data_IF_929972523619
#
_entry.id   IF_929972523619
#
_cell.length_a   1.000
_cell.length_b   1.000
_cell.length_c   1.000
_cell.angle_alpha   90.00
_cell.angle_beta   90.00
_cell.angle_gamma   90.00
#
_symmetry.space_group_name_H-M   'P 1'
#
loop_
_entity.id
_entity.type
_entity.pdbx_description
1 polymer ?
#
# COMPACT_ATOMS: atom_id res chain seq x y z
N UNK A 1 -7.50 -12.32 32.76
CA UNK A 1 -7.33 -12.73 31.16
C UNK A 1 -7.48 -14.29 31.24
N UNK A 2 -8.88 -14.51 30.23
CA UNK A 2 -9.05 -15.65 30.04
C UNK A 2 -8.28 -16.38 28.85
N UNK A 3 -7.54 -17.54 28.92
CA UNK A 3 -6.72 -18.31 28.08
C UNK A 3 -7.68 -18.76 27.29
N UNK A 4 -8.57 -19.47 27.68
CA UNK A 4 -9.24 -20.05 26.88
C UNK A 4 -10.00 -19.12 26.06
N UNK A 5 -10.56 -18.62 26.56
CA UNK A 5 -11.23 -17.56 25.52
C UNK A 5 -9.99 -16.52 24.81
N UNK A 6 -8.80 -16.76 24.50
CA UNK A 6 -7.80 -16.37 23.65
C UNK A 6 -7.38 -17.48 22.92
N UNK A 7 -6.53 -17.99 23.45
CA UNK A 7 -6.30 -19.26 22.77
C UNK A 7 -7.19 -20.63 22.41
N UNK A 8 -8.40 -20.60 23.05
CA UNK A 8 -8.84 -22.07 22.91
C UNK A 8 -8.54 -23.47 23.76
N UNK A 9 -7.55 -23.06 24.25
CA UNK A 9 -7.26 -24.15 25.34
C UNK A 9 -7.17 -23.98 26.90
N UNK A 10 -7.70 -24.92 27.32
CA UNK A 10 -8.19 -24.98 29.24
C UNK A 10 -6.48 -25.36 29.83
N UNK A 11 -5.95 -24.21 30.83
CA UNK A 11 -4.82 -24.53 31.31
C UNK A 11 -5.13 -24.76 32.86
N UNK A 12 -4.68 -25.29 33.40
CA UNK A 12 -5.16 -25.91 34.94
C UNK A 12 -4.36 -24.43 35.54
N UNK A 13 -5.53 -23.35 36.40
CA UNK A 13 -4.44 -22.94 36.96
C UNK A 13 -2.85 -23.06 37.80
N UNK A 14 -2.71 -24.24 38.33
CA UNK A 14 -1.86 -24.83 39.19
C UNK A 14 -0.59 -24.98 37.72
N UNK A 15 -0.70 -24.89 36.94
CA UNK A 15 0.11 -24.79 35.74
C UNK A 15 0.59 -23.38 35.09
N UNK A 16 -0.73 -22.56 34.72
CA UNK A 16 -0.32 -21.10 34.08
C UNK A 16 0.57 -20.43 35.57
N UNK A 17 0.18 -20.72 36.73
CA UNK A 17 1.57 -20.22 38.02
C UNK A 17 2.52 -20.27 37.30
N UNK A 18 3.13 -22.25 37.60
CA UNK A 18 4.26 -22.63 37.41
C UNK A 18 4.67 -21.99 36.21
N UNK A 19 4.47 -21.99 35.08
CA UNK A 19 4.69 -21.17 33.85
C UNK A 19 5.57 -19.60 34.06
N UNK A 20 4.48 -19.03 34.50
CA UNK A 20 4.56 -17.34 34.90
C UNK A 20 6.34 -17.43 36.49
N UNK A 21 5.97 -18.03 36.70
CA UNK A 21 6.81 -18.63 38.15
C UNK A 21 8.28 -18.59 37.08
N UNK A 22 8.11 -19.29 36.74
CA UNK A 22 9.85 -19.96 35.65
C UNK A 22 10.45 -19.25 34.68
N UNK A 23 9.50 -18.43 33.98
CA UNK A 23 9.89 -17.07 33.24
C UNK A 23 9.69 -15.20 34.27
N UNK A 24 9.87 -15.88 35.72
CA UNK A 24 10.26 -14.52 36.58
C UNK A 24 8.97 -14.18 36.95
N UNK A 25 8.15 -13.96 36.52
CA UNK A 25 6.62 -13.71 37.17
C UNK A 25 6.40 -13.35 38.65
N UNK A 26 6.12 -12.18 39.46
CA UNK A 26 5.07 -12.78 40.67
C UNK A 26 4.30 -12.46 40.25
N UNK A 27 3.46 -13.81 41.11
CA UNK A 27 2.16 -14.28 40.71
C UNK A 27 1.29 -14.46 42.02
N UNK A 28 0.06 -14.19 41.90
CA UNK A 28 -0.86 -13.90 43.93
C UNK A 28 -2.08 -14.27 43.14
N UNK A 29 -2.75 -15.25 43.77
CA UNK A 29 -4.19 -15.53 43.72
C UNK A 29 -5.07 -14.36 44.22
N UNK A 30 -6.18 -13.95 43.41
CA UNK A 30 -7.18 -13.40 44.31
C UNK A 30 -8.47 -13.64 43.80
N UNK A 31 -9.10 -14.47 44.46
CA UNK A 31 -10.38 -15.34 44.45
C UNK A 31 -9.94 -15.77 42.69
N UNK A 32 -11.07 -15.57 41.61
CA UNK A 32 -10.83 -15.48 40.40
C UNK A 32 -10.03 -15.41 39.45
N UNK A 33 -9.03 -14.53 40.36
CA UNK A 33 -8.35 -13.77 39.16
C UNK A 33 -6.49 -14.19 39.47
N UNK A 34 -5.72 -14.34 38.34
CA UNK A 34 -4.35 -14.11 38.94
C UNK A 34 -3.91 -12.81 39.00
N UNK A 35 -3.58 -11.88 39.73
CA UNK A 35 -2.47 -11.11 39.92
C UNK A 35 -1.20 -11.17 39.29
N UNK A 36 -0.78 -10.47 38.18
CA UNK A 36 0.76 -11.10 37.63
C UNK A 36 1.41 -9.67 37.28
N UNK A 37 2.79 -9.71 38.32
CA UNK A 37 3.66 -8.60 37.89
C UNK A 37 4.70 -8.87 36.88
N UNK A 38 4.99 -8.38 36.20
CA UNK A 38 6.07 -8.46 35.37
C UNK A 38 7.34 -8.17 35.19
N UNK A 39 8.61 -8.64 35.26
CA UNK A 39 10.03 -8.35 35.83
C UNK A 39 10.47 -6.99 35.26
N UNK A 40 11.35 -6.12 35.80
CA UNK A 40 11.47 -4.78 34.85
C UNK A 40 12.16 -4.86 33.62
N UNK A 41 13.00 -6.11 33.29
CA UNK A 41 13.28 -6.08 31.73
C UNK A 41 12.20 -6.85 30.79
N UNK A 42 11.04 -6.88 31.40
CA UNK A 42 10.11 -7.54 30.41
C UNK A 42 9.18 -6.03 30.24
N UNK A 43 9.62 -5.25 29.64
CA UNK A 43 9.11 -4.25 29.22
C UNK A 43 7.91 -3.86 28.13
N UNK A 44 7.91 -5.42 27.21
CA UNK A 44 7.09 -5.76 26.08
C UNK A 44 5.73 -6.30 26.92
N UNK A 45 5.51 -6.85 27.84
CA UNK A 45 4.53 -7.35 28.76
C UNK A 45 3.54 -6.87 29.26
N UNK A 46 2.76 -5.65 28.98
CA UNK A 46 2.02 -5.04 29.34
C UNK A 46 0.38 -4.66 29.23
N UNK A 47 -0.49 -5.98 28.91
CA UNK A 47 -1.57 -5.98 29.18
C UNK A 47 -1.85 -7.66 29.40
N UNK A 48 -3.07 -8.33 29.80
CA UNK A 48 -3.48 -9.48 30.10
C UNK A 48 -2.85 -10.26 28.45
N UNK A 49 -3.65 -9.47 27.26
CA UNK A 49 -3.18 -10.56 26.20
C UNK A 49 -1.55 -11.24 25.98
N UNK A 50 -0.41 -10.38 26.71
CA UNK A 50 0.65 -10.53 26.76
C UNK A 50 0.99 -11.70 27.52
N UNK A 51 0.32 -11.52 28.94
CA UNK A 51 0.48 -12.92 29.72
C UNK A 51 0.19 -14.15 29.04
N UNK A 52 -1.14 -14.35 28.23
CA UNK A 52 -1.74 -15.34 28.02
C UNK A 52 -0.96 -16.00 26.51
N UNK A 53 -0.29 -15.40 25.99
CA UNK A 53 0.72 -15.54 25.09
C UNK A 53 1.73 -16.12 25.55
N UNK A 54 2.27 -15.56 26.96
CA UNK A 54 3.40 -16.21 27.43
C UNK A 54 3.45 -18.30 28.01
N UNK A 55 1.83 -18.12 28.49
CA UNK A 55 1.67 -19.27 29.05
C UNK A 55 1.13 -20.28 27.44
N UNK A 56 0.68 -19.33 26.60
CA UNK A 56 0.17 -20.70 25.63
C UNK A 56 2.15 -21.16 25.07
N UNK A 57 2.70 -20.25 24.75
CA UNK A 57 3.96 -20.55 24.17
C UNK A 57 4.66 -21.22 25.50
N UNK A 58 4.71 -20.96 26.37
CA UNK A 58 5.08 -22.47 27.22
C UNK A 58 4.54 -23.76 27.50
N UNK A 59 3.27 -23.64 27.65
CA UNK A 59 2.23 -24.84 27.42
C UNK A 59 2.89 -25.59 25.88
N UNK A 60 2.76 -25.19 24.89
CA UNK A 60 3.13 -25.54 23.73
C UNK A 60 2.25 -25.52 23.26
N UNK A 61 2.06 -24.30 21.55
CA UNK A 61 1.54 -23.91 20.62
C UNK A 61 1.17 -25.47 19.95
N UNK A 62 2.07 -26.09 19.81
CA UNK A 62 1.52 -28.03 19.44
C UNK A 62 0.60 -28.47 20.02
N UNK A 63 0.22 -28.11 21.37
CA UNK A 63 -0.64 -29.20 21.61
C UNK A 63 -2.01 -28.28 21.76
N UNK A 64 -1.99 -27.10 21.15
CA UNK A 64 -3.34 -26.69 20.80
C UNK A 64 -3.76 -27.00 18.93
N UNK A 65 -5.17 -27.73 19.11
CA UNK A 65 -5.79 -28.38 18.14
C UNK A 65 -6.04 -27.78 17.40
N UNK A 66 -5.99 -27.14 15.79
CA UNK A 66 -6.56 -26.86 15.30
C UNK A 66 -7.79 -26.67 14.51
N UNK A 67 -9.00 -25.82 14.39
CA UNK A 67 -10.28 -26.01 14.67
C UNK A 67 -10.60 -25.21 13.29
N UNK A 68 -11.78 -25.91 12.28
CA UNK A 68 -12.46 -25.12 11.48
C UNK A 68 -12.87 -24.40 11.82
N UNK A 69 -13.24 -22.79 11.51
CA UNK A 69 -14.15 -21.73 11.75
C UNK A 69 -15.47 -22.11 11.10
N UNK A 70 -16.45 -22.41 12.35
CA UNK A 70 -18.15 -22.39 11.85
C UNK A 70 -18.44 -20.97 11.55
N UNK A 71 -18.64 -20.76 10.65
CA UNK A 71 -18.94 -19.67 10.30
C UNK A 71 -19.58 -19.24 9.24
N UNK A 72 -20.77 -18.79 9.22
CA UNK A 72 -22.09 -18.58 7.91
C UNK A 72 -21.21 -17.72 6.72
N UNK A 73 -20.91 -18.77 5.74
CA UNK A 73 -20.83 -18.26 4.11
C UNK A 73 -21.60 -16.60 3.93
N UNK A 74 -20.34 -15.90 3.79
CA UNK A 74 -20.77 -14.88 3.34
C UNK A 74 -19.89 -14.54 2.16
N UNK A 75 -20.94 -14.15 0.83
CA UNK A 75 -20.55 -13.79 -0.21
C UNK A 75 -19.67 -12.55 -0.11
N UNK A 76 -18.08 -12.35 -0.68
CA UNK A 76 -17.51 -11.29 -0.19
C UNK A 76 -17.65 -10.12 -1.55
N UNK A 77 -17.81 -8.62 -1.08
CA UNK A 77 -18.00 -7.96 -2.19
C UNK A 77 -17.08 -7.17 -2.94
N UNK A 78 -16.38 -6.88 -3.67
CA UNK A 78 -15.30 -5.86 -4.12
C UNK A 78 -16.36 -5.00 -3.91
N UNK A 79 -15.59 -3.88 -3.55
CA UNK A 79 -16.02 -2.39 -4.03
C UNK A 79 -15.61 -1.95 -5.82
N UNK A 80 -17.18 -1.58 -5.85
CA UNK A 80 -16.68 -1.35 -7.95
C UNK A 80 -15.88 -0.12 -7.69
N UNK A 81 -15.36 0.71 -7.27
CA UNK A 81 -13.97 1.39 -7.20
C UNK A 81 -12.77 0.66 -7.72
N UNK A 82 -12.74 -0.65 -6.79
CA UNK A 82 -11.90 -1.78 -7.13
C UNK A 82 -12.01 -2.60 -8.34
N UNK A 83 -12.95 -2.71 -8.87
CA UNK A 83 -13.68 -3.54 -10.09
C UNK A 83 -13.13 -2.85 -11.21
N UNK A 84 -13.42 -1.45 -10.89
CA UNK A 84 -12.92 -0.35 -12.01
C UNK A 84 -11.55 -0.05 -12.32
N UNK A 85 -11.34 0.04 -11.38
CA UNK A 85 -9.25 -0.51 -11.41
C UNK A 85 -8.89 -1.41 -11.64
N UNK A 86 -9.03 -2.85 -11.42
CA UNK A 86 -8.47 -4.02 -11.97
C UNK A 86 -9.10 -3.79 -13.68
N UNK A 87 -10.37 -3.64 -14.05
CA UNK A 87 -10.68 -3.76 -15.97
C UNK A 87 -9.84 -2.22 -15.94
N UNK A 88 -9.01 -1.30 -15.56
CA UNK A 88 -7.97 -0.13 -16.05
C UNK A 88 -7.12 -0.89 -16.32
N UNK A 89 -6.58 -1.60 -15.56
CA UNK A 89 -5.28 -2.24 -15.22
C UNK A 89 -4.90 -3.47 -15.61
N UNK A 90 -5.64 -4.27 -16.40
CA UNK A 90 -6.03 -5.41 -17.01
C UNK A 90 -5.79 -4.92 -18.12
N UNK A 91 -6.83 -4.08 -18.88
CA UNK A 91 -6.71 -3.34 -19.84
C UNK A 91 -5.53 -2.56 -20.20
N UNK A 92 -5.06 -1.66 -19.74
CA UNK A 92 -3.90 -1.14 -20.02
C UNK A 92 -2.78 -2.28 -20.40
N UNK A 93 -2.67 -3.17 -19.63
CA UNK A 93 -1.37 -4.32 -19.56
C UNK A 93 -1.66 -5.10 -20.80
N UNK A 94 -3.17 -5.36 -21.52
CA UNK A 94 -3.29 -5.91 -22.33
C UNK A 94 -2.86 -5.70 -24.12
N UNK A 95 -2.65 -3.78 -23.62
CA UNK A 95 -2.51 -2.97 -24.54
C UNK A 95 -0.82 -3.42 -24.83
N UNK A 96 -0.23 -3.60 -23.97
CA UNK A 96 0.93 -3.74 -24.07
C UNK A 96 2.09 -2.39 -23.08
N UNK A 97 1.19 -1.62 -22.02
CA UNK A 97 1.92 -1.07 -21.52
C UNK A 97 2.46 -1.79 -19.57
N UNK A 98 3.42 -1.42 -18.99
CA UNK A 98 3.73 -2.17 -18.04
C UNK A 98 3.42 -1.10 -16.96
N UNK A 99 2.70 -1.78 -15.69
CA UNK A 99 2.68 -1.36 -14.71
C UNK A 99 3.67 -0.79 -13.75
N UNK A 100 3.74 0.37 -13.43
CA UNK A 100 5.00 0.76 -11.99
C UNK A 100 3.89 1.19 -10.90
N UNK A 101 4.72 1.07 -9.57
CA UNK A 101 4.70 1.71 -8.63
C UNK A 101 5.19 2.53 -7.66
N UNK A 102 5.34 3.79 -7.81
CA UNK A 102 6.01 5.18 -7.37
C UNK A 102 5.23 5.25 -6.18
N UNK A 103 6.81 6.18 -5.28
CA UNK A 103 6.70 6.47 -4.06
C UNK A 103 5.03 7.36 -3.99
N UNK A 104 5.11 7.78 -2.79
CA UNK A 104 3.93 8.57 -2.89
C UNK A 104 4.20 9.81 -2.38
N UNK A 105 6.10 10.34 -2.29
CA UNK A 105 6.86 11.33 -1.70
C UNK A 105 7.51 11.28 -2.86
N UNK A 106 7.44 13.01 -2.93
CA UNK A 106 8.62 13.44 -4.14
C UNK A 106 9.59 14.55 -3.45
N UNK A 107 10.28 14.87 -4.60
CA UNK A 107 10.59 16.33 -4.17
C UNK A 107 10.52 17.68 -4.70
N UNK A 108 10.27 18.66 -3.84
CA UNK A 108 9.35 19.53 -4.04
C UNK A 108 10.09 21.23 -5.84
N UNK A 109 10.85 20.15 -6.03
CA UNK A 109 11.80 20.92 -7.06
C UNK A 109 10.81 19.81 -8.48
N UNK A 110 10.40 19.25 -8.12
CA UNK A 110 9.36 18.04 -9.09
C UNK A 110 8.50 19.10 -9.54
N UNK A 111 7.88 19.80 -9.16
CA UNK A 111 7.16 21.02 -9.61
C UNK A 111 7.66 22.14 -10.79
N UNK A 112 9.33 22.36 -10.19
CA UNK A 112 9.91 23.35 -11.24
C UNK A 112 10.38 22.61 -12.53
N UNK A 113 10.79 20.80 -12.45
CA UNK A 113 10.71 20.58 -13.59
C UNK A 113 9.82 20.73 -14.65
N UNK A 114 8.75 20.09 -14.15
CA UNK A 114 7.46 20.49 -15.09
C UNK A 114 6.95 21.68 -15.56
N UNK A 115 7.53 22.87 -15.15
CA UNK A 115 7.65 24.32 -15.30
C UNK A 115 6.40 24.81 -15.15
N UNK A 116 5.20 24.27 -13.34
CA UNK A 116 3.90 24.85 -13.45
C UNK A 116 3.92 25.99 -13.05
N UNK A 117 2.92 26.87 -13.54
CA UNK A 117 2.78 28.03 -12.61
C UNK A 117 3.12 27.84 -11.38
N UNK A 118 3.52 29.09 -10.79
CA UNK A 118 4.05 29.67 -9.14
C UNK A 118 2.19 29.64 -8.68
N UNK A 119 1.01 29.76 -9.47
CA UNK A 119 0.57 29.75 -8.66
C UNK A 119 -0.61 28.36 -9.28
N UNK A 120 0.35 27.53 -9.61
CA UNK A 120 -0.65 25.79 -9.97
C UNK A 120 -1.44 25.55 -8.21
N UNK A 121 -2.82 24.63 -8.52
CA UNK A 121 -3.08 24.47 -7.34
C UNK A 121 -2.12 23.26 -6.73
N UNK A 122 -1.71 22.33 -7.86
CA UNK A 122 -0.75 21.64 -7.86
C UNK A 122 1.05 21.54 -6.70
N UNK A 123 1.37 22.95 -7.09
CA UNK A 123 2.15 23.59 -6.23
C UNK A 123 1.68 23.32 -4.43
N UNK A 124 0.61 23.69 -4.21
CA UNK A 124 0.14 23.27 -2.77
C UNK A 124 0.15 22.08 -2.29
N UNK A 125 1.57 21.13 -1.93
CA UNK A 125 1.51 19.88 -1.57
C UNK A 125 1.37 20.14 0.21
N UNK A 126 1.98 18.53 0.71
CA UNK A 126 1.78 18.72 2.36
C UNK A 126 3.26 18.04 2.41
N UNK A 127 4.04 18.99 3.38
CA UNK A 127 5.29 18.54 3.76
C UNK A 127 5.10 16.98 4.48
N UNK A 128 5.67 16.37 4.85
CA UNK A 128 6.47 15.19 5.69
C UNK A 128 7.55 15.69 6.89
N UNK A 129 6.95 15.82 8.24
CA UNK A 129 7.51 16.30 9.03
C UNK A 129 8.91 15.41 9.74
N UNK A 130 8.73 14.04 9.11
CA UNK A 130 10.41 13.07 9.10
C UNK A 130 10.48 12.53 8.06
N UNK A 131 10.80 13.03 6.91
CA UNK A 131 11.32 12.64 5.34
C UNK A 131 12.45 11.64 5.91
N UNK A 132 12.39 10.33 4.77
CA UNK A 132 13.19 9.33 5.06
C UNK A 132 14.48 9.72 4.12
N UNK A 133 14.01 10.87 3.26
CA UNK A 133 15.21 11.37 2.58
C UNK A 133 15.21 12.84 2.12
N UNK A 134 15.95 13.67 1.48
CA UNK A 134 15.94 14.79 1.07
C UNK A 134 14.91 14.67 -0.30
N UNK A 135 14.87 13.56 -0.78
CA UNK A 135 13.81 13.61 -1.93
C UNK A 135 13.01 13.15 -2.07
N UNK A 136 12.33 12.70 -0.50
CA UNK A 136 10.68 12.27 -0.20
C UNK A 136 10.41 13.50 0.86
N UNK A 137 10.44 14.53 0.33
CA UNK A 137 9.96 15.56 1.48
C UNK A 137 8.44 16.12 1.14
N UNK A 138 7.86 16.13 0.13
CA UNK A 138 6.62 16.12 0.12
C UNK A 138 5.73 15.22 -0.42
N UNK A 139 4.38 15.10 -0.09
CA UNK A 139 3.32 14.35 -0.69
C UNK A 139 3.35 14.40 -2.57
N UNK A 140 3.33 13.61 -3.23
CA UNK A 140 2.50 14.21 -4.28
C UNK A 140 1.18 13.91 -4.98
N UNK A 141 1.18 15.78 -5.44
CA UNK A 141 -0.18 16.17 -5.65
C UNK A 141 -0.31 15.62 -7.44
N UNK A 142 0.49 14.97 -7.91
CA UNK A 142 0.46 14.60 -9.44
C UNK A 142 1.37 13.46 -9.46
N UNK A 143 1.00 12.14 -10.45
CA UNK A 143 2.08 10.97 -10.78
C UNK A 143 2.89 11.59 -11.88
N UNK A 144 2.84 12.73 -12.67
CA UNK A 144 3.36 12.84 -13.72
C UNK A 144 4.92 12.98 -13.53
N UNK A 145 5.53 13.49 -12.21
CA UNK A 145 7.15 13.44 -12.06
C UNK A 145 7.62 12.18 -11.99
N UNK A 146 7.17 11.22 -11.09
CA UNK A 146 7.13 9.92 -11.02
C UNK A 146 7.36 9.29 -12.06
N UNK A 147 6.22 8.83 -13.17
CA UNK A 147 6.62 8.64 -14.13
C UNK A 147 7.61 9.32 -15.56
N UNK A 148 7.28 10.43 -15.46
CA UNK A 148 8.42 10.94 -15.99
C UNK A 148 9.95 10.54 -15.53
N UNK A 149 10.41 10.47 -14.59
CA UNK A 149 11.61 9.97 -13.58
C UNK A 149 11.76 8.73 -13.85
N UNK A 150 10.79 8.02 -14.39
CA UNK A 150 10.54 6.44 -14.50
C UNK A 150 11.18 6.26 -16.04
N UNK A 151 10.35 7.05 -16.66
CA UNK A 151 11.07 7.40 -18.21
C UNK A 151 12.36 7.57 -18.36
N UNK A 152 12.57 8.45 -18.15
CA UNK A 152 13.79 9.31 -17.78
C UNK A 152 14.81 8.23 -17.40
N UNK A 153 14.66 7.51 -16.25
CA UNK A 153 15.91 6.19 -15.32
C UNK A 153 15.64 4.87 -16.55
N UNK A 154 14.45 4.53 -16.93
CA UNK A 154 14.74 3.26 -18.22
C UNK A 154 15.80 3.75 -19.83
N UNK A 155 15.21 4.87 -20.17
CA UNK A 155 15.95 5.47 -21.13
C UNK A 155 17.56 5.34 -21.19
N UNK A 156 18.40 6.13 -20.17
CA UNK A 156 19.23 6.50 -19.50
C UNK A 156 20.30 4.37 -19.49
N UNK A 157 18.99 3.88 -19.18
CA UNK A 157 19.93 2.67 -19.20
C UNK A 157 19.82 1.98 -20.92
N UNK A 158 18.91 2.85 -21.78
CA UNK A 158 19.25 2.18 -23.00
C UNK A 158 18.20 1.42 -23.15
N UNK A 159 17.10 1.34 -22.39
CA UNK A 159 16.16 0.35 -23.20
C UNK A 159 15.50 1.51 -24.59
N UNK A 160 14.54 0.79 -25.47
CA UNK A 160 14.25 1.37 -26.54
C UNK A 160 12.95 1.67 -26.90
N UNK A 161 12.27 1.04 -25.62
CA UNK A 161 11.30 1.33 -25.90
C UNK A 161 10.68 1.31 -24.21
N UNK A 162 10.20 2.33 -23.94
CA UNK A 162 9.33 2.50 -22.50
C UNK A 162 7.95 2.90 -22.40
N UNK A 163 6.89 1.93 -22.31
CA UNK A 163 5.61 1.96 -22.50
C UNK A 163 4.98 1.38 -20.85
N UNK A 164 4.85 2.60 -19.98
CA UNK A 164 4.36 2.42 -18.75
C UNK A 164 3.52 3.31 -18.14
N UNK A 165 2.13 2.55 -17.11
CA UNK A 165 1.69 3.59 -16.46
C UNK A 165 0.89 3.22 -15.20
N UNK A 166 0.72 3.72 -14.12
CA UNK A 166 0.59 3.98 -12.59
C UNK A 166 -0.93 4.15 -12.44
N UNK A 167 -1.57 3.63 -11.19
CA UNK A 167 -3.01 4.00 -11.53
C UNK A 167 -2.74 4.20 -9.51
N UNK A 168 -2.33 5.09 -8.91
CA UNK A 168 -1.99 5.69 -8.02
C UNK A 168 -2.77 6.72 -7.38
N UNK A 169 -2.73 6.76 -5.91
CA UNK A 169 -3.13 8.23 -5.20
C UNK A 169 -2.08 9.60 -5.26
N UNK A 170 -2.63 10.42 -5.17
CA UNK A 170 -2.60 11.85 -5.32
C UNK A 170 -3.30 12.24 -3.64
N UNK A 171 -2.36 13.43 -3.13
CA UNK A 171 -3.12 14.28 -2.13
C UNK A 171 -2.86 15.47 -2.20
N UNK A 172 -3.99 16.52 -2.15
CA UNK A 172 -4.33 18.07 -2.45
C UNK A 172 -4.37 18.19 -0.77
N UNK A 173 -4.13 19.61 -0.22
CA UNK A 173 -4.39 19.56 0.86
C UNK A 173 -5.74 20.96 0.79
N UNK A 174 -6.51 20.32 1.46
CA UNK A 174 -7.53 21.41 1.62
C UNK A 174 -7.38 22.69 1.89
N UNK A 175 -6.45 22.85 3.07
CA UNK A 175 -6.22 23.92 3.79
C UNK A 175 -4.54 23.61 4.29
N UNK A 176 -3.59 24.91 4.25
CA UNK A 176 -2.09 24.77 4.99
C UNK A 176 -2.45 25.59 5.85
N UNK A 177 -2.02 25.63 7.27
CA UNK A 177 -1.71 24.45 7.46
C UNK A 177 -2.64 23.11 7.63
N UNK A 178 -2.24 21.93 7.53
CA UNK A 178 -3.56 20.41 7.50
C UNK A 178 -3.97 21.20 9.19
N UNK A 179 -5.59 21.11 8.79
CA UNK A 179 -6.52 20.76 10.07
C UNK A 179 -7.86 19.79 9.75
N UNK A 180 -7.67 18.56 8.61
CA UNK A 180 -8.28 17.63 8.14
C UNK A 180 -7.16 17.13 7.18
N UNK A 181 -7.74 16.24 7.29
CA UNK A 181 -7.61 14.95 5.82
C UNK A 181 -7.30 15.64 4.61
N UNK A 182 -6.31 15.68 3.67
CA UNK A 182 -6.53 15.77 2.54
C UNK A 182 -7.66 15.12 1.74
N UNK A 183 -7.54 15.60 0.22
CA UNK A 183 -8.54 15.03 -0.62
C UNK A 183 -7.61 14.46 -1.76
N UNK A 184 -7.84 12.68 -1.03
CA UNK A 184 -6.80 11.74 -1.92
C UNK A 184 -8.06 11.43 -3.18
N UNK A 185 -6.63 11.68 -3.81
CA UNK A 185 -7.72 10.72 -5.40
C UNK A 185 -6.78 9.93 -5.91
N UNK A 186 -7.50 8.95 -6.59
CA UNK A 186 -6.79 7.75 -7.53
C UNK A 186 -7.03 8.62 -8.96
N UNK A 187 -5.81 8.22 -9.42
CA UNK A 187 -5.68 8.98 -10.84
C UNK A 187 -4.71 7.65 -11.57
N UNK A 188 -4.96 8.03 -13.14
CA UNK A 188 -4.34 7.12 -14.39
C UNK A 188 -3.26 8.36 -14.81
N UNK A 189 -2.20 7.78 -14.63
CA UNK A 189 -1.02 8.18 -15.53
C UNK A 189 0.00 7.41 -16.55
N UNK A 190 -0.05 7.68 -17.45
CA UNK A 190 0.38 6.67 -18.68
C UNK A 190 1.46 7.55 -19.37
N UNK A 191 3.02 7.02 -19.70
CA UNK A 191 4.21 7.05 -20.82
C UNK A 191 3.88 6.13 -21.65
N UNK A 192 4.94 6.75 -22.87
CA UNK A 192 5.30 6.00 -23.83
C UNK A 192 6.47 7.26 -24.35
N UNK A 193 7.38 6.07 -24.87
CA UNK A 193 8.80 6.46 -24.76
C UNK A 193 9.29 5.83 -26.72
N UNK A 194 10.17 6.26 -27.02
CA UNK A 194 11.02 4.97 -27.94
C UNK A 194 10.44 4.43 -28.97
N UNK A 195 10.67 2.94 -29.21
CA UNK A 195 9.93 2.53 -30.39
C UNK A 195 8.69 1.97 -30.25
N UNK A 196 7.95 2.07 -31.62
CA UNK A 196 6.69 1.58 -31.57
C UNK A 196 6.70 -0.05 -31.05
N UNK A 197 7.31 -0.71 -32.19
CA UNK A 197 7.48 -2.00 -31.66
C UNK A 197 9.04 -2.50 -31.34
N UNK A 198 9.50 -3.69 -30.38
CA UNK A 198 10.76 -4.10 -30.28
C UNK A 198 10.92 -5.11 -30.57
N UNK A 199 11.87 -5.10 -31.56
CA UNK A 199 12.95 -6.73 -32.25
C UNK A 199 11.64 -7.52 -32.95
N UNK A 200 10.69 -6.61 -33.97
CA UNK A 200 10.25 -7.33 -35.16
C UNK A 200 11.06 -6.92 -36.45
N UNK A 201 10.96 -8.18 -37.04
CA UNK A 201 11.48 -8.45 -38.24
C UNK A 201 10.51 -7.47 -39.69
N UNK A 202 9.57 -7.88 -38.94
CA UNK A 202 8.02 -7.95 -40.36
C UNK A 202 7.74 -5.82 -39.96
N UNK A 203 7.89 -5.52 -39.04
CA UNK A 203 7.08 -4.45 -38.66
C UNK A 203 8.76 -3.14 -39.08
N UNK A 204 8.22 -1.78 -39.34
CA UNK A 204 9.09 -0.37 -39.21
C UNK A 204 9.61 -0.21 -37.40
N UNK A 205 10.55 0.33 -37.67
CA UNK A 205 10.94 0.78 -36.61
C UNK A 205 10.93 2.45 -36.06
N UNK A 206 9.86 2.53 -36.24
CA UNK A 206 8.91 3.61 -35.74
C UNK A 206 8.85 3.97 -34.61
N UNK A 207 9.25 4.90 -34.19
CA UNK A 207 9.25 5.58 -32.44
C UNK A 207 7.40 5.67 -32.22
N UNK A 208 6.64 5.63 -31.20
CA UNK A 208 5.12 5.81 -30.90
C UNK A 208 5.46 7.43 -30.81
N UNK A 209 3.88 7.53 -30.95
CA UNK A 209 3.30 8.81 -31.53
C UNK A 209 2.50 9.59 -30.23
N UNK A 210 1.84 11.06 -30.56
CA UNK A 210 0.55 11.23 -30.48
C UNK A 210 -0.34 10.15 -30.40
N UNK A 211 -0.50 9.46 -31.72
CA UNK A 211 -1.57 8.45 -32.05
C UNK A 211 -1.56 7.23 -31.29
N UNK A 212 -0.67 6.46 -31.01
CA UNK A 212 -0.26 5.78 -30.04
C UNK A 212 -1.08 5.61 -28.78
N UNK A 213 -0.98 7.03 -28.14
CA UNK A 213 -1.59 7.08 -27.07
C UNK A 213 -3.06 7.49 -26.82
N UNK A 214 -3.65 7.95 -27.91
CA UNK A 214 -4.45 8.54 -28.63
C UNK A 214 -5.23 7.51 -28.39
N UNK A 215 -5.32 6.21 -29.35
CA UNK A 215 -5.62 4.45 -29.43
C UNK A 215 -5.85 3.71 -28.29
N UNK A 216 -4.89 4.56 -27.38
CA UNK A 216 -5.23 3.66 -25.58
C UNK A 216 -6.24 4.03 -25.10
N UNK A 217 -5.89 5.31 -24.98
CA UNK A 217 -6.87 6.24 -23.96
C UNK A 217 -8.43 6.06 -24.41
N UNK A 218 -8.52 5.81 -26.22
CA UNK A 218 -9.61 6.07 -26.51
C UNK A 218 -10.14 4.33 -26.52
N UNK A 219 -9.66 3.24 -26.58
CA UNK A 219 -10.30 1.76 -25.99
C UNK A 219 -10.18 1.93 -24.78
N UNK A 220 -9.29 2.74 -23.89
CA UNK A 220 -9.96 2.57 -22.43
C UNK A 220 -11.32 3.49 -21.77
N UNK A 221 -11.64 4.17 -22.66
CA UNK A 221 -13.15 4.83 -22.52
C UNK A 221 -13.89 4.31 -23.10
N UNK A 222 -13.56 3.57 -24.19
CA UNK A 222 -14.98 2.22 -24.71
C UNK A 222 -14.97 1.11 -23.63
N UNK A 223 -13.87 0.82 -23.39
CA UNK A 223 -13.72 -0.17 -22.51
C UNK A 223 -14.67 0.30 -21.00
N UNK A 224 -14.81 1.42 -20.47
CA UNK A 224 -15.15 1.87 -19.35
C UNK A 224 -16.79 2.68 -19.28
N UNK A 225 -16.98 2.77 -21.70
CA UNK A 225 -18.39 2.81 -21.34
C UNK A 225 -18.26 4.11 -21.53
N UNK A 226 -17.15 4.70 -21.67
CA UNK A 226 -17.54 6.20 -21.49
C UNK A 226 -17.35 6.97 -22.98
N UNK A 227 -18.61 7.64 -23.22
CA UNK A 227 -18.78 8.25 -25.17
C UNK A 227 -18.81 9.60 -24.97
N UNK A 228 -18.78 10.39 -24.15
CA UNK A 228 -19.10 11.74 -23.93
C UNK A 228 -17.55 12.33 -23.83
N UNK A 229 -16.82 12.46 -24.46
CA UNK A 229 -15.36 12.88 -24.12
C UNK A 229 -14.95 14.22 -25.10
N UNK A 230 -14.25 14.72 -25.24
CA UNK A 230 -13.45 15.86 -25.81
C UNK A 230 -12.15 15.58 -25.77
#
# INVERSE_FOLDING_TARGET
>A
GDVYKRQGVEIETGEMISILQKLQFEVHEEGEYLIVTAPSWRYDVTCDADISEEIARMHSYDKIASHMPALPLVQGRQDVIEDVRDSVEDYLASVGLSEVMTYSFIHPCSFDKLELPADDERRRFIEVMNPISDEFKVMRTTLVPSILSTVAYNLARQSESVKIFEVGRTYLPKALPLTEFPVEKRVLCAAMSGKRNVLNWTEGKDNVDFYDMKGVVEGLLSKLQVTDYK
#
